data_IF_938863265568
#
_entry.id   IF_938863265568
#
_cell.length_a   1.000
_cell.length_b   1.000
_cell.length_c   1.000
_cell.angle_alpha   90.00
_cell.angle_beta   90.00
_cell.angle_gamma   90.00
#
_symmetry.space_group_name_H-M   'P 1'
#
loop_
_entity.id
_entity.type
_entity.pdbx_description
1 polymer ?
#
# COMPACT_ATOMS: atom_id res chain seq x y z
N UNK A 1 1.66 9.79 -9.15
CA UNK A 1 1.97 8.43 -9.50
C UNK A 1 1.16 8.01 -8.69
N UNK A 2 0.25 6.61 -9.06
CA UNK A 2 -0.49 5.78 -7.80
C UNK A 2 0.52 5.03 -6.91
N UNK A 3 0.34 5.03 -5.58
CA UNK A 3 0.93 4.19 -4.21
C UNK A 3 0.29 3.06 -3.73
N UNK A 4 0.08 2.37 -3.01
CA UNK A 4 -0.34 1.51 -2.31
C UNK A 4 -1.16 2.16 -1.08
N UNK A 5 -0.30 3.27 -0.34
CA UNK A 5 -1.25 4.00 0.27
C UNK A 5 -0.95 5.40 -0.29
N UNK A 6 -1.81 6.62 -0.25
CA UNK A 6 -1.57 7.91 0.31
C UNK A 6 -2.58 8.57 -1.18
N UNK A 7 -2.22 9.81 -1.31
CA UNK A 7 -3.15 10.59 -2.32
C UNK A 7 -4.10 10.29 -3.07
N UNK A 8 -3.39 9.04 -4.08
CA UNK A 8 -4.25 8.40 -4.97
C UNK A 8 -4.20 6.93 -5.12
N UNK A 9 -4.81 6.20 -5.39
CA UNK A 9 -4.61 4.97 -5.03
C UNK A 9 -5.21 4.06 -5.98
N UNK A 10 -4.48 2.59 -6.47
CA UNK A 10 -5.76 2.08 -7.36
C UNK A 10 -5.73 0.45 -6.87
N UNK A 11 -7.10 0.09 -6.81
CA UNK A 11 -7.21 -1.79 -6.80
C UNK A 11 -6.50 -2.39 -7.17
N UNK A 12 -6.35 -3.73 -6.82
CA UNK A 12 -5.59 -4.82 -7.69
C UNK A 12 -6.41 -5.12 -8.69
N UNK A 13 -7.85 -4.56 -9.18
CA UNK A 13 -8.00 -5.05 -10.16
C UNK A 13 -8.07 -4.31 -10.94
N UNK A 14 -6.88 -2.84 -10.77
CA UNK A 14 -7.36 -1.92 -12.03
C UNK A 14 -8.23 -1.03 -12.01
N UNK A 15 -9.81 -1.34 -11.45
CA UNK A 15 -11.29 -1.45 -11.69
C UNK A 15 -11.65 0.03 -11.08
N UNK A 16 -10.91 0.48 -10.14
CA UNK A 16 -11.17 1.52 -9.18
C UNK A 16 -9.94 2.80 -9.15
N UNK A 17 -10.07 3.97 -8.94
CA UNK A 17 -8.83 4.96 -8.46
C UNK A 17 -9.47 5.53 -7.53
N UNK A 18 -8.77 5.96 -6.28
CA UNK A 18 -9.52 6.46 -5.35
C UNK A 18 -8.31 7.97 -5.19
N UNK A 19 -9.37 8.93 -4.99
CA UNK A 19 -8.59 10.14 -4.46
C UNK A 19 -8.90 10.72 -3.48
N UNK A 20 -8.23 11.22 -2.75
CA UNK A 20 -8.07 11.79 -1.28
C UNK A 20 -8.05 13.50 -1.36
N UNK A 21 -8.77 14.16 -0.97
CA UNK A 21 -8.70 15.34 -1.20
C UNK A 21 -8.91 16.10 0.15
N UNK A 22 -7.41 16.50 1.18
CA UNK A 22 -7.66 17.30 2.05
C UNK A 22 -7.74 18.57 2.24
N UNK A 23 -9.10 19.33 2.74
CA UNK A 23 -9.18 20.60 2.74
C UNK A 23 -8.81 21.20 4.10
N UNK A 24 -7.96 21.78 4.72
CA UNK A 24 -7.58 22.20 5.60
C UNK A 24 -8.71 23.39 5.85
N UNK A 25 -9.41 23.68 6.56
CA UNK A 25 -10.17 24.84 6.89
C UNK A 25 -9.56 26.09 7.22
N UNK A 26 -8.47 26.97 6.59
CA UNK A 26 -8.13 28.21 6.82
C UNK A 26 -8.83 29.05 8.02
N UNK A 27 -8.24 29.56 9.10
CA UNK A 27 -8.64 29.81 10.50
C UNK A 27 -9.50 31.14 9.99
N UNK A 28 -10.83 30.86 10.44
CA UNK A 28 -11.46 32.31 10.34
C UNK A 28 -10.62 33.89 11.61
N UNK A 29 -10.01 34.45 10.61
CA UNK A 29 -9.20 35.46 11.56
C UNK A 29 -7.76 35.46 12.22
N UNK A 30 -6.73 36.24 11.19
CA UNK A 30 -5.77 36.53 11.56
C UNK A 30 -5.11 37.07 13.04
N UNK A 31 -6.17 37.60 13.38
CA UNK A 31 -5.72 38.31 14.74
C UNK A 31 -5.65 37.54 16.30
N UNK A 32 -5.94 36.06 16.01
CA UNK A 32 -5.76 35.29 17.63
C UNK A 32 -4.21 35.19 17.69
N UNK A 33 -3.67 35.29 18.41
CA UNK A 33 -2.44 34.84 18.35
C UNK A 33 -2.49 33.05 18.88
N UNK A 34 -1.83 32.08 18.02
CA UNK A 34 -2.32 30.64 18.44
C UNK A 34 -1.96 30.32 19.33
N UNK A 35 -2.87 30.54 20.22
CA UNK A 35 -3.02 29.80 21.65
C UNK A 35 -3.24 27.75 21.28
N UNK A 36 -2.51 27.21 22.37
CA UNK A 36 -2.03 25.75 22.24
C UNK A 36 -3.13 25.01 22.07
N UNK A 37 -3.79 25.22 20.76
CA UNK A 37 -4.80 23.76 20.57
C UNK A 37 -3.86 22.44 20.41
N UNK A 38 -4.96 21.96 21.56
CA UNK A 38 -4.12 20.55 21.40
C UNK A 38 -4.24 19.63 19.75
N UNK A 39 -3.47 18.83 19.92
CA UNK A 39 -3.65 17.87 18.32
C UNK A 39 -5.01 17.39 18.01
N UNK A 40 -5.80 17.27 19.07
CA UNK A 40 -7.33 16.73 19.20
C UNK A 40 -8.30 17.76 18.64
N UNK A 41 -7.90 19.17 19.06
CA UNK A 41 -8.57 20.22 18.91
C UNK A 41 -8.36 20.56 17.08
N UNK A 42 -7.06 20.28 16.66
CA UNK A 42 -6.75 20.24 15.73
C UNK A 42 -7.45 19.34 14.69
N UNK A 43 -7.37 17.93 15.11
CA UNK A 43 -8.23 17.17 14.17
C UNK A 43 -9.66 17.45 14.15
N UNK A 44 -10.46 18.36 15.19
CA UNK A 44 -11.57 18.35 15.25
C UNK A 44 -12.00 19.20 13.74
N UNK A 45 -11.28 20.45 13.66
CA UNK A 45 -11.63 21.51 12.08
C UNK A 45 -11.10 20.53 10.86
N UNK A 46 -10.31 19.52 10.87
CA UNK A 46 -10.02 18.67 9.82
C UNK A 46 -11.58 18.64 9.40
N UNK A 47 -11.38 18.26 7.72
CA UNK A 47 -12.47 17.75 7.01
C UNK A 47 -11.56 17.12 5.74
N UNK A 48 -11.60 16.36 5.28
CA UNK A 48 -11.31 15.33 3.78
C UNK A 48 -12.51 14.82 3.22
N UNK A 49 -12.05 14.96 2.10
CA UNK A 49 -13.00 14.21 1.04
C UNK A 49 -12.19 13.01 0.91
N UNK A 50 -12.88 11.96 0.43
CA UNK A 50 -12.42 10.60 -0.67
C UNK A 50 -13.37 10.34 -1.61
N UNK A 51 -12.95 10.22 -3.02
CA UNK A 51 -13.34 10.27 -3.69
C UNK A 51 -13.04 8.58 -4.72
N UNK A 52 -13.79 7.91 -4.85
CA UNK A 52 -13.51 6.79 -5.79
C UNK A 52 -14.68 6.84 -7.13
N UNK A 53 -14.07 6.43 -8.15
CA UNK A 53 -13.88 6.56 -9.73
C UNK A 53 -13.71 4.96 -10.20
N UNK A 54 -14.42 4.94 -11.24
CA UNK A 54 -14.56 3.80 -12.02
C UNK A 54 -13.39 4.00 -12.89
N UNK A 55 -12.62 3.67 -12.74
CA UNK A 55 -11.29 3.75 -13.83
C UNK A 55 -11.63 3.88 -15.16
N UNK A 56 -12.28 2.59 -15.44
CA UNK A 56 -12.62 2.89 -17.50
C UNK A 56 -13.73 3.64 -17.18
N UNK A 57 -14.42 4.22 -16.95
CA UNK A 57 -15.36 5.32 -17.27
C UNK A 57 -15.44 6.61 -16.81
N UNK A 58 -14.65 7.14 -15.52
CA UNK A 58 -14.38 8.11 -14.95
C UNK A 58 -15.56 8.66 -13.86
N UNK A 59 -16.45 7.56 -13.91
CA UNK A 59 -17.97 7.66 -12.88
C UNK A 59 -17.47 7.78 -11.70
N UNK A 60 -17.78 8.36 -10.66
CA UNK A 60 -17.39 8.11 -9.36
C UNK A 60 -18.56 6.76 -8.56
N UNK A 61 -18.04 6.60 -8.44
CA UNK A 61 -18.27 5.61 -7.56
C UNK A 61 -18.73 5.70 -5.72
N UNK A 62 -18.09 6.56 -5.48
CA UNK A 62 -18.11 6.62 -3.65
C UNK A 62 -17.51 8.03 -3.59
N UNK A 63 -18.29 8.43 -2.48
CA UNK A 63 -17.65 9.77 -2.30
C UNK A 63 -18.41 9.75 -0.64
N UNK A 64 -16.75 10.27 0.35
CA UNK A 64 -17.69 9.81 1.84
C UNK A 64 -16.28 11.69 2.56
N UNK A 65 -17.11 12.12 2.98
CA UNK A 65 -16.02 12.85 4.06
C UNK A 65 -15.88 12.58 5.48
N UNK A 66 -14.98 12.84 6.18
CA UNK A 66 -14.41 12.25 7.38
C UNK A 66 -13.76 13.56 7.55
N UNK A 67 -14.04 13.19 9.34
CA UNK A 67 -13.65 14.59 10.31
C UNK A 67 -12.51 13.81 10.89
N UNK A 68 -11.67 14.86 11.25
CA UNK A 68 -10.29 13.94 12.13
C UNK A 68 -9.34 14.34 10.94
N UNK A 69 -7.83 13.46 11.53
CA UNK A 69 -6.59 13.87 9.82
C UNK A 69 -7.00 12.29 9.56
N UNK A 70 -7.34 12.35 8.17
CA UNK A 70 -6.87 11.11 7.45
C UNK A 70 -5.10 10.57 7.28
N UNK A 71 -5.25 9.89 7.99
CA UNK A 71 -3.99 9.40 7.79
C UNK A 71 -3.41 8.78 6.46
N UNK A 72 -3.89 7.99 6.02
CA UNK A 72 -4.25 6.55 5.17
C UNK A 72 -5.18 6.50 4.35
N UNK A 73 -5.42 6.07 2.84
CA UNK A 73 -6.50 5.13 1.91
C UNK A 73 -5.99 4.29 1.26
N UNK A 74 -6.73 3.08 1.10
CA UNK A 74 -6.52 2.19 0.27
C UNK A 74 -7.57 1.31 -0.18
N UNK A 75 -7.51 0.63 -1.47
CA UNK A 75 -8.69 -0.03 -2.14
C UNK A 75 -8.11 -1.76 -2.16
N UNK A 76 -9.44 -1.96 -1.85
CA UNK A 76 -9.41 -3.53 -1.84
C UNK A 76 -10.02 -3.78 -3.63
N UNK A 77 -10.35 -4.81 -4.14
CA UNK A 77 -11.34 -4.79 -5.19
C UNK A 77 -12.79 -4.11 -5.19
N UNK A 78 -13.28 -4.01 -3.72
CA UNK A 78 -14.47 -3.99 -3.71
C UNK A 78 -15.01 -3.07 -2.53
N UNK A 79 -14.11 -2.54 -1.70
CA UNK A 79 -14.00 -1.79 -0.98
C UNK A 79 -13.14 -0.43 -0.83
N UNK A 80 -13.40 0.90 0.30
CA UNK A 80 -12.41 1.70 0.31
C UNK A 80 -12.31 1.41 1.69
N UNK A 81 -11.20 1.48 1.84
CA UNK A 81 -10.66 1.60 3.37
C UNK A 81 -10.03 3.05 3.69
N UNK A 82 -10.54 3.95 4.73
CA UNK A 82 -9.84 5.00 5.12
C UNK A 82 -9.33 5.03 6.96
N UNK A 83 -8.21 5.23 6.88
CA UNK A 83 -7.73 5.34 8.17
C UNK A 83 -7.65 6.66 8.71
N UNK A 84 -8.65 6.89 9.97
CA UNK A 84 -8.18 8.65 10.51
C UNK A 84 -8.12 8.00 11.59
N UNK A 85 -7.52 9.07 12.40
CA UNK A 85 -7.07 9.86 13.71
C UNK A 85 -7.47 11.02 14.19
N UNK A 86 -7.36 11.04 15.89
CA UNK A 86 -7.51 12.50 16.84
C UNK A 86 -5.69 13.02 16.39
N UNK A 87 -4.98 12.64 15.78
CA UNK A 87 -3.52 13.23 15.62
C UNK A 87 -2.96 12.12 14.15
N UNK A 88 -1.54 12.87 14.21
CA UNK A 88 -0.90 12.74 13.01
C UNK A 88 -0.39 11.13 12.73
N UNK A 89 -0.94 10.49 14.09
CA UNK A 89 -0.55 8.88 14.02
C UNK A 89 -1.86 8.16 15.09
N UNK A 90 -1.97 6.85 14.40
CA UNK A 90 -2.77 6.18 15.02
C UNK A 90 -2.82 5.73 16.52
N UNK A 91 -2.07 4.97 17.21
CA UNK A 91 -1.55 5.14 18.22
C UNK A 91 -2.19 5.39 19.41
N UNK A 92 -2.18 4.94 20.54
CA UNK A 92 -2.06 6.36 22.15
C UNK A 92 -2.92 7.17 21.85
N UNK A 93 -2.83 8.48 21.85
CA UNK A 93 -3.48 9.26 21.70
C UNK A 93 -4.05 9.53 20.19
N UNK A 94 -3.50 9.20 19.56
CA UNK A 94 -4.15 9.43 18.23
C UNK A 94 -5.73 8.58 17.97
N UNK A 95 -5.81 7.28 18.99
CA UNK A 95 -6.81 6.60 18.74
C UNK A 95 -7.44 6.27 17.30
N UNK A 96 -6.78 5.86 16.34
CA UNK A 96 -6.85 5.53 15.26
C UNK A 96 -7.75 4.29 14.43
N UNK A 97 -8.41 4.68 13.49
CA UNK A 97 -9.75 3.65 13.29
C UNK A 97 -9.31 3.62 12.01
N UNK A 98 -9.92 2.36 11.07
CA UNK A 98 -9.99 2.31 9.90
C UNK A 98 -11.61 1.87 9.83
N UNK A 99 -11.90 3.01 8.70
CA UNK A 99 -13.42 2.44 8.00
C UNK A 99 -13.21 2.04 6.92
N UNK A 100 -14.08 0.88 6.49
CA UNK A 100 -13.89 0.58 4.92
C UNK A 100 -15.45 0.53 4.38
N UNK A 101 -15.82 1.14 3.25
CA UNK A 101 -16.84 1.08 2.95
C UNK A 101 -17.01 0.37 1.38
N UNK A 102 -18.15 -0.64 1.26
CA UNK A 102 -18.07 -1.08 0.23
C UNK A 102 -18.61 -0.55 -1.31
N UNK A 103 -17.85 -0.31 -2.32
CA UNK A 103 -18.06 0.12 -3.52
C UNK A 103 -19.22 -0.19 -3.90
N UNK A 104 -19.91 -1.52 -3.82
CA UNK A 104 -21.40 -1.61 -4.42
C UNK A 104 -22.78 -1.00 -4.00
N UNK A 105 -22.16 -0.31 -2.68
CA UNK A 105 -23.15 0.36 -2.14
C UNK A 105 -24.20 0.22 -1.32
N UNK A 106 -24.38 -1.02 -1.48
CA UNK A 106 -25.48 -2.32 -0.63
C UNK A 106 -25.37 -2.53 0.89
N UNK A 107 -24.08 -2.16 1.66
CA UNK A 107 -24.18 -2.41 2.49
C UNK A 107 -23.39 -1.50 3.35
N UNK A 108 -23.41 -1.61 4.85
CA UNK A 108 -23.47 -0.54 5.85
C UNK A 108 -21.67 -0.68 6.05
N UNK A 109 -20.67 0.15 6.24
CA UNK A 109 -19.68 0.46 6.69
C UNK A 109 -19.25 -0.37 7.58
N UNK A 110 -17.81 -0.85 7.92
CA UNK A 110 -16.98 -1.25 9.13
C UNK A 110 -16.37 -0.33 9.11
N UNK A 111 -16.21 -0.24 10.71
CA UNK A 111 -15.29 0.31 11.10
C UNK A 111 -14.54 -0.35 12.27
N UNK A 112 -12.87 -0.52 12.65
CA UNK A 112 -12.44 -1.62 13.54
C UNK A 112 -11.11 -0.34 14.21
N UNK A 113 -10.98 -0.29 15.44
CA UNK A 113 -9.74 0.91 16.10
C UNK A 113 -8.39 -0.08 15.49
N UNK A 114 -7.33 0.77 15.39
CA UNK A 114 -6.31 0.67 15.23
C UNK A 114 -5.09 1.01 15.52
N UNK A 115 -4.10 0.90 16.62
CA UNK A 115 -2.63 1.90 16.96
C UNK A 115 -1.81 1.07 15.51
N UNK A 116 -2.03 0.84 14.90
CA UNK A 116 -0.59 0.12 14.12
C UNK A 116 -1.65 1.42 12.30
N UNK A 117 -0.53 1.33 11.66
CA UNK A 117 -0.18 2.52 10.76
C UNK A 117 -0.89 1.27 9.02
N UNK A 118 -2.24 1.93 7.77
CA UNK A 118 -2.42 1.26 7.11
C UNK A 118 -1.42 1.59 6.10
N UNK A 119 -1.06 0.51 5.40
CA UNK A 119 0.30 0.75 4.48
C UNK A 119 0.02 -0.19 3.74
N UNK A 120 -1.31 -0.67 2.59
CA UNK A 120 -1.26 -1.26 1.43
C UNK A 120 -2.90 -2.15 1.56
N UNK A 121 -3.33 -3.06 0.84
CA UNK A 121 -4.49 -3.58 0.53
C UNK A 121 -3.96 -4.64 -0.51
N UNK A 122 -4.39 -6.02 -0.36
CA UNK A 122 -4.95 -6.63 -1.47
C UNK A 122 -6.17 -7.01 -1.80
N UNK A 123 -6.26 -8.05 -2.48
CA UNK A 123 -8.33 -7.65 -3.05
C UNK A 123 -9.07 -7.74 -2.59
N UNK A 124 -8.93 -8.52 -1.28
CA UNK A 124 -9.34 -8.31 -0.26
C UNK A 124 -9.43 -8.18 1.28
N UNK A 125 -8.40 -8.18 1.33
CA UNK A 125 -7.60 -7.47 2.83
C UNK A 125 -6.59 -6.67 3.35
N UNK A 126 -6.26 -6.03 4.10
CA UNK A 126 -5.41 -4.71 4.40
C UNK A 126 -4.45 -4.97 4.80
N UNK A 127 -3.34 -4.53 4.56
CA UNK A 127 -1.98 -4.64 5.86
C UNK A 127 -1.75 -3.37 6.41
N UNK A 128 -1.63 -3.88 7.71
CA UNK A 128 -1.36 -2.60 8.93
C UNK A 128 -0.06 -2.52 9.39
N UNK A 129 1.14 -1.52 9.81
CA UNK A 129 2.06 -1.64 9.79
C UNK A 129 2.34 -0.91 11.48
N UNK A 130 3.41 -1.42 12.36
CA UNK A 130 4.05 -0.97 12.99
C UNK A 130 4.62 0.76 13.22
N UNK A 131 4.74 0.88 12.28
CA UNK A 131 5.42 2.06 11.76
C UNK A 131 5.20 2.96 10.35
N UNK A 132 5.45 4.36 10.45
CA UNK A 132 4.51 4.75 8.83
C UNK A 132 5.38 4.59 8.01
N UNK A 133 4.75 3.88 6.88
CA UNK A 133 5.65 3.65 5.75
C UNK A 133 5.16 4.62 4.44
N UNK A 134 5.99 6.17 5.39
CA UNK A 134 6.21 7.16 4.41
C UNK A 134 6.46 7.22 3.15
N UNK A 135 5.50 8.13 1.62
CA UNK A 135 6.35 7.98 0.37
C UNK A 135 7.57 8.21 -0.06
N UNK A 136 8.30 8.93 1.28
CA UNK A 136 9.85 8.80 1.27
C UNK A 136 10.42 8.51 2.47
N UNK A 137 9.98 7.37 3.14
CA UNK A 137 10.56 6.39 3.76
C UNK A 137 10.69 4.94 3.80
N UNK A 138 10.50 4.61 2.73
CA UNK A 138 10.53 3.56 1.80
C UNK A 138 11.44 3.40 0.38
N UNK A 139 11.70 4.41 -0.20
CA UNK A 139 12.76 5.16 -1.64
C UNK A 139 13.66 3.62 -1.53
N UNK A 140 14.49 3.20 -0.24
CA UNK A 140 15.38 2.42 0.28
C UNK A 140 14.31 1.07 1.37
N UNK A 141 15.47 0.16 1.30
CA UNK A 141 14.68 -1.04 2.69
C UNK A 141 14.62 -0.58 3.48
N UNK A 142 13.49 -0.40 4.43
CA UNK A 142 12.17 -0.01 5.39
C UNK A 142 12.12 -1.07 6.63
N UNK A 143 12.77 -2.53 5.88
CA UNK A 143 12.60 -3.92 6.87
C UNK A 143 13.83 -4.17 7.86
N UNK A 144 13.75 -5.21 8.11
CA UNK A 144 12.64 -5.96 8.21
C UNK A 144 11.78 -5.52 9.26
N UNK A 145 10.39 -6.01 9.09
CA UNK A 145 9.15 -5.32 10.05
C UNK A 145 8.04 -6.77 9.57
N UNK A 146 6.96 -6.74 10.84
CA UNK A 146 5.94 -7.68 10.73
C UNK A 146 4.90 -6.83 10.11
N UNK A 147 4.29 -7.17 8.99
CA UNK A 147 3.25 -6.48 8.87
C UNK A 147 1.90 -7.28 9.47
N UNK A 148 0.87 -6.76 9.94
CA UNK A 148 -0.51 -7.01 10.48
C UNK A 148 -1.63 -7.18 9.30
N UNK A 149 -2.17 -8.72 8.49
CA UNK A 149 -3.22 -8.56 7.70
C UNK A 149 -4.58 -8.70 8.02
N UNK A 150 -5.06 -7.78 8.00
CA UNK A 150 -6.92 -7.97 8.38
C UNK A 150 -7.48 -8.05 7.36
N UNK A 151 -8.95 -8.36 7.55
CA UNK A 151 -10.14 -7.99 6.82
C UNK A 151 -10.68 -6.84 6.81
N UNK A 152 -11.19 -6.44 5.78
CA UNK A 152 -12.02 -5.32 5.95
C UNK A 152 -12.85 -4.90 6.78
N UNK A 153 -13.35 -5.57 7.39
CA UNK A 153 -14.44 -5.95 8.85
C UNK A 153 -13.18 -5.77 10.30
N UNK A 154 -11.92 -5.38 10.09
CA UNK A 154 -10.75 -5.40 10.77
C UNK A 154 -10.30 -7.02 11.94
N UNK A 155 -10.93 -8.00 11.33
CA UNK A 155 -10.60 -9.01 11.83
C UNK A 155 -8.80 -9.63 11.86
N UNK A 156 -8.10 -10.16 12.22
CA UNK A 156 -6.89 -10.23 11.94
C UNK A 156 -6.85 -11.50 11.09
N UNK A 157 -6.43 -11.81 9.94
CA UNK A 157 -6.17 -12.90 9.31
C UNK A 157 -4.62 -13.54 9.03
N UNK A 158 -3.84 -12.77 9.46
CA UNK A 158 -2.22 -13.04 9.93
C UNK A 158 -0.91 -12.08 9.90
N UNK A 159 0.03 -12.72 9.98
CA UNK A 159 1.06 -11.38 9.90
C UNK A 159 2.08 -12.10 8.76
N UNK A 160 2.37 -10.76 8.06
CA UNK A 160 3.65 -11.02 7.13
C UNK A 160 5.14 -10.87 7.56
N UNK A 161 5.81 -12.15 7.58
CA UNK A 161 7.36 -11.42 8.24
C UNK A 161 7.94 -11.07 7.84
N UNK A 162 9.28 -9.94 8.16
CA UNK A 162 10.02 -9.95 7.10
C UNK A 162 10.13 -9.15 6.40
N UNK A 163 9.46 -8.38 6.29
CA UNK A 163 8.62 -7.33 4.87
C UNK A 163 9.40 -6.28 4.90
N UNK A 164 10.09 -6.07 3.99
CA UNK A 164 11.05 -4.88 3.44
C UNK A 164 10.34 -4.04 2.60
N UNK A 165 9.13 -4.00 1.04
CA UNK A 165 8.27 -2.95 0.81
C UNK A 165 6.87 -3.49 0.37
N UNK A 166 6.14 -2.77 0.50
CA UNK A 166 4.88 -2.99 -0.44
C UNK A 166 4.81 -2.36 -1.37
N UNK A 167 4.08 -3.44 -2.25
CA UNK A 167 3.52 -2.71 -3.56
C UNK A 167 2.42 -2.17 -3.99
N UNK A 168 1.89 -1.23 -4.77
CA UNK A 168 0.90 -1.99 -5.63
C UNK A 168 0.48 -3.12 -6.02
N UNK A 169 -0.73 -3.18 -5.80
CA UNK A 169 -1.78 -4.34 -6.17
C UNK A 169 -1.90 -5.63 -5.42
N UNK A 170 -1.29 -5.34 -3.72
CA UNK A 170 -1.61 -6.68 -2.49
C UNK A 170 -0.21 -7.19 -2.83
N UNK A 171 1.10 -6.88 -2.98
CA UNK A 171 2.07 -7.76 -2.67
C UNK A 171 3.04 -7.02 -1.83
N UNK A 172 3.69 -7.76 -1.06
CA UNK A 172 4.47 -7.78 0.05
C UNK A 172 6.24 -8.56 -0.49
N UNK A 173 7.27 -7.39 -0.52
CA UNK A 173 8.24 -8.29 -0.44
C UNK A 173 9.12 -8.14 0.90
N UNK A 174 9.61 -9.45 1.05
CA UNK A 174 10.02 -9.78 2.22
C UNK A 174 11.49 -10.72 2.13
N UNK A 175 11.82 -11.20 3.19
CA UNK A 175 12.85 -11.96 3.73
C UNK A 175 12.59 -13.36 3.91
N UNK A 176 12.94 -14.49 2.99
CA UNK A 176 12.49 -15.73 3.04
C UNK A 176 13.33 -16.42 4.57
N UNK A 177 14.56 -15.98 5.48
CA UNK A 177 14.58 -16.29 6.85
C UNK A 177 15.05 -14.83 7.34
N UNK A 178 15.05 -14.83 8.47
CA UNK A 178 15.74 -13.71 9.07
C UNK A 178 16.90 -13.30 8.39
N UNK A 179 17.29 -11.85 8.38
CA UNK A 179 18.29 -11.58 7.84
C UNK A 179 19.67 -12.14 8.59
N UNK A 180 20.57 -12.93 7.82
CA UNK A 180 21.88 -12.96 8.04
C UNK A 180 22.83 -11.74 8.67
N UNK A 181 23.14 -12.29 9.77
CA UNK A 181 23.73 -11.30 11.05
C UNK A 181 25.05 -11.47 10.37
N UNK A 182 25.54 -10.30 9.00
CA UNK A 182 26.92 -10.26 8.70
C UNK A 182 27.25 -9.86 7.78
N UNK A 183 28.79 -9.07 7.67
CA UNK A 183 29.55 -8.26 6.31
C UNK A 183 29.64 -8.67 4.72
N UNK A 184 28.68 -10.09 4.49
CA UNK A 184 28.90 -10.83 3.31
C UNK A 184 27.70 -10.19 2.54
N UNK A 185 26.97 -8.93 3.08
CA UNK A 185 25.94 -7.99 3.32
C UNK A 185 25.22 -7.83 2.27
N UNK A 186 24.77 -7.67 0.70
CA UNK A 186 23.89 -7.74 -0.24
C UNK A 186 23.65 -8.73 -1.07
N UNK A 187 24.90 -9.26 -1.43
CA UNK A 187 24.33 -10.33 -2.61
C UNK A 187 23.35 -11.59 -1.70
N UNK A 188 24.20 -12.05 -0.76
CA UNK A 188 22.96 -13.09 0.13
C UNK A 188 21.80 -12.69 0.33
N UNK A 189 21.71 -11.51 0.63
CA UNK A 189 20.61 -10.66 1.09
C UNK A 189 19.28 -10.20 0.07
N UNK A 190 20.12 -10.16 -1.13
CA UNK A 190 19.08 -10.29 -2.62
C UNK A 190 18.57 -11.52 -2.86
N UNK A 191 19.52 -12.27 -2.88
CA UNK A 191 18.90 -13.83 -3.11
C UNK A 191 17.87 -14.33 -2.23
N UNK A 192 17.83 -14.13 -0.54
CA UNK A 192 17.09 -14.13 0.01
C UNK A 192 15.78 -13.67 0.16
N UNK A 193 15.41 -13.13 -1.30
CA UNK A 193 14.25 -12.14 -0.94
C UNK A 193 13.12 -12.95 -1.81
N UNK A 194 11.82 -12.59 -1.60
CA UNK A 194 10.97 -13.12 -2.26
C UNK A 194 9.56 -11.95 -1.94
N UNK A 195 8.55 -11.76 -3.16
CA UNK A 195 7.71 -11.15 -3.21
C UNK A 195 6.51 -12.15 -3.08
N UNK A 196 5.56 -11.88 -2.10
CA UNK A 196 4.41 -12.93 -1.81
C UNK A 196 3.24 -11.79 -1.62
N UNK A 197 2.54 -12.44 -2.37
CA UNK A 197 0.60 -12.08 -2.71
C UNK A 197 -0.07 -11.96 -1.38
N UNK A 198 -0.50 -10.90 -0.81
CA UNK A 198 -1.39 -10.93 0.04
C UNK A 198 -2.24 -11.47 0.56
N UNK A 199 -3.06 -11.85 -0.23
CA UNK A 199 -4.30 -12.66 0.11
C UNK A 199 -3.92 -14.10 -0.36
N UNK A 200 -3.51 -14.51 -1.35
CA UNK A 200 -3.37 -15.96 -1.45
C UNK A 200 -2.29 -16.94 -0.57
N UNK A 201 -1.40 -16.00 -0.41
CA UNK A 201 0.29 -15.94 0.03
C UNK A 201 1.13 -16.87 -0.98
N UNK A 202 0.72 -16.89 -2.27
CA UNK A 202 1.59 -17.41 -2.93
C UNK A 202 2.72 -16.56 -3.44
N UNK A 203 4.00 -17.06 -3.11
CA UNK A 203 5.15 -16.45 -3.11
C UNK A 203 6.33 -16.42 -4.79
N UNK A 204 6.54 -15.62 -4.75
CA UNK A 204 7.92 -15.96 -6.16
C UNK A 204 9.04 -15.45 -5.47
N UNK A 205 10.21 -16.28 -5.86
CA UNK A 205 11.41 -16.01 -5.19
C UNK A 205 12.17 -14.99 -5.95
N UNK A 206 12.90 -14.14 -5.36
CA UNK A 206 13.51 -13.66 -6.61
C UNK A 206 14.88 -13.99 -7.21
N UNK A 207 15.25 -14.71 -6.21
CA UNK A 207 16.66 -15.16 -6.36
C UNK A 207 17.77 -14.33 -7.03
N UNK A 208 18.07 -13.16 -6.49
CA UNK A 208 18.37 -11.39 -6.87
C UNK A 208 18.32 -10.55 -7.85
N UNK A 209 16.91 -11.62 -8.67
CA UNK A 209 16.05 -10.99 -9.62
C UNK A 209 15.96 -9.20 -9.23
N UNK A 210 15.24 -8.53 -9.37
CA UNK A 210 14.66 -7.28 -9.21
C UNK A 210 12.80 -7.45 -9.51
N UNK A 211 12.08 -7.06 -8.57
CA UNK A 211 10.74 -6.99 -8.92
C UNK A 211 10.64 -5.16 -8.80
N UNK A 212 9.84 -4.98 -9.78
CA UNK A 212 9.41 -3.66 -9.94
C UNK A 212 7.95 -3.11 -10.41
N UNK A 213 7.58 -2.10 -10.00
CA UNK A 213 5.72 -2.33 -10.86
C UNK A 213 6.04 -1.62 -11.79
N UNK A 214 4.80 -2.77 -12.61
CA UNK A 214 4.65 -2.36 -14.12
C UNK A 214 3.21 -2.04 -14.13
N UNK A 215 2.79 -1.75 -15.33
CA UNK A 215 1.11 -1.75 -15.64
C UNK A 215 0.92 -3.08 -16.60
N UNK A 216 0.08 -3.65 -16.45
CA UNK A 216 -0.34 -4.58 -17.20
C UNK A 216 -2.17 -3.94 -17.72
N UNK A 217 -2.24 -5.05 -18.68
CA UNK A 217 -3.76 -5.33 -19.52
C UNK A 217 -5.02 -5.22 -18.39
N UNK A 218 -4.62 -5.99 -17.21
CA UNK A 218 -5.85 -5.74 -16.15
C UNK A 218 -5.34 -5.11 -15.11
N UNK A 219 -4.19 -4.47 -14.77
CA UNK A 219 -4.18 -3.61 -14.05
C UNK A 219 -2.49 -3.19 -13.36
N UNK A 220 -2.75 -3.19 -12.12
CA UNK A 220 -1.44 -2.89 -11.20
C UNK A 220 -1.09 -4.49 -11.36
N UNK A 221 0.55 -4.72 -11.77
CA UNK A 221 1.49 -5.58 -11.97
C UNK A 221 3.29 -5.46 -11.52
N UNK A 222 4.15 -6.75 -11.46
CA UNK A 222 5.38 -6.74 -10.93
C UNK A 222 5.68 -7.04 -12.42
N UNK A 223 7.16 -6.15 -12.28
CA UNK A 223 7.75 -7.27 -13.71
C UNK A 223 9.12 -7.56 -12.81
N UNK A 224 9.61 -8.83 -13.41
CA UNK A 224 10.46 -9.52 -11.84
C UNK A 224 11.75 -9.53 -13.12
N UNK A 225 12.93 -8.58 -13.08
CA UNK A 225 14.15 -8.97 -14.21
C UNK A 225 15.49 -9.11 -13.65
N UNK A 226 15.96 -9.66 -14.57
CA UNK A 226 17.46 -10.11 -14.10
C UNK A 226 18.45 -9.10 -14.71
N UNK A 227 19.36 -9.08 -13.82
CA UNK A 227 20.52 -8.08 -14.78
C UNK A 227 21.21 -8.95 -15.61
N UNK A 228 21.70 -8.93 -17.26
CA UNK A 228 22.30 -9.31 -18.04
C UNK A 228 24.05 -9.80 -17.49
N UNK A 229 24.35 -9.25 -16.49
CA UNK A 229 25.96 -9.17 -15.72
C UNK A 229 25.47 -8.38 -14.02
N UNK A 230 25.39 -9.66 -13.66
CA UNK A 230 24.94 -9.13 -12.09
C UNK A 230 26.14 -8.55 -11.52
N UNK A 231 27.43 -8.07 -11.46
CA UNK A 231 28.58 -7.81 -10.60
C UNK A 231 28.61 -6.18 -11.32
N UNK A 232 27.96 -6.08 -12.05
CA UNK A 232 28.18 -4.74 -13.36
C UNK A 232 26.85 -3.87 -13.11
N UNK A 233 26.69 -3.14 -11.90
CA UNK A 233 25.30 -2.28 -11.43
C UNK A 233 24.95 -1.42 -12.56
N UNK A 234 25.42 -1.52 -13.93
CA UNK A 234 25.27 -0.42 -15.20
C UNK A 234 24.83 -1.41 -16.06
N UNK A 235 24.85 -2.94 -16.11
CA UNK A 235 24.70 -3.57 -17.26
C UNK A 235 22.91 -3.86 -17.39
N UNK A 236 22.71 -3.79 -18.66
CA UNK A 236 20.68 -3.77 -18.64
C UNK A 236 20.30 -4.99 -18.35
N UNK A 237 19.19 -4.79 -17.47
CA UNK A 237 17.99 -5.76 -17.06
C UNK A 237 17.22 -6.56 -18.18
N UNK A 238 17.04 -7.70 -18.37
CA UNK A 238 16.18 -8.72 -19.18
C UNK A 238 14.58 -9.11 -18.53
N UNK A 239 13.35 -8.82 -18.63
CA UNK A 239 12.46 -9.54 -18.18
C UNK A 239 12.42 -11.37 -18.02
N UNK A 240 11.75 -11.64 -17.06
CA UNK A 240 12.42 -13.14 -16.69
C UNK A 240 11.06 -13.39 -16.19
N UNK A 241 10.11 -13.07 -15.48
CA UNK A 241 8.77 -13.17 -15.21
C UNK A 241 7.68 -11.88 -15.00
N UNK A 242 6.45 -11.92 -15.21
CA UNK A 242 5.72 -10.72 -14.67
C UNK A 242 4.59 -11.32 -13.22
N UNK A 243 4.34 -10.56 -12.21
CA UNK A 243 3.15 -10.88 -11.84
C UNK A 243 1.92 -9.98 -12.01
N UNK A 244 0.69 -10.58 -12.03
CA UNK A 244 -0.90 -9.95 -12.02
C UNK A 244 -1.71 -9.50 -11.01
N UNK A 245 -1.71 -8.86 -10.56
CA UNK A 245 -2.30 -8.20 -8.96
C UNK A 245 -4.16 -9.05 -9.63
N UNK A 246 -4.68 -9.44 -10.53
CA UNK A 246 -5.84 -9.60 -10.71
C UNK A 246 -6.07 -11.12 -10.74
N UNK A 247 -4.83 -11.90 -10.24
CA UNK A 247 -4.80 -13.94 -10.43
C UNK A 247 -4.49 -13.98 -9.27
N UNK A 248 -4.07 -15.35 -8.90
CA UNK A 248 -3.73 -16.02 -7.28
C UNK A 248 -2.22 -15.56 -7.68
N UNK A 249 -1.48 -14.57 -7.94
CA UNK A 249 0.14 -14.30 -7.98
C UNK A 249 0.81 -15.01 -7.75
N UNK A 250 0.98 -16.11 -8.98
CA UNK A 250 1.79 -16.97 -9.79
C UNK A 250 2.50 -16.03 -10.97
N UNK A 251 3.76 -16.55 -10.64
CA UNK A 251 4.76 -15.70 -11.54
C UNK A 251 4.24 -16.37 -13.49
N UNK A 252 4.15 -15.58 -14.08
CA UNK A 252 4.37 -15.83 -15.73
C UNK A 252 5.40 -15.42 -16.44
N UNK A 253 5.45 -16.58 -17.76
CA UNK A 253 7.05 -16.09 -18.26
C UNK A 253 6.37 -16.29 -19.60
N UNK A 254 5.52 -16.01 -20.34
CA UNK A 254 5.04 -15.62 -21.71
C UNK A 254 5.12 -13.91 -21.74
N UNK A 255 4.42 -14.11 -22.66
CA UNK A 255 4.59 -12.38 -23.50
C UNK A 255 5.76 -11.50 -23.16
N UNK A 256 6.51 -12.10 -22.45
CA UNK A 256 8.11 -11.31 -21.92
C UNK A 256 8.38 -10.41 -22.95
N UNK A 257 8.11 -10.81 -24.27
CA UNK A 257 8.73 -9.10 -25.33
C UNK A 257 8.06 -7.85 -25.04
N UNK A 258 6.69 -8.26 -24.79
CA UNK A 258 5.71 -6.97 -24.54
C UNK A 258 6.69 -5.65 -23.69
N UNK A 259 7.22 -6.35 -22.59
CA UNK A 259 8.53 -5.55 -21.67
C UNK A 259 9.62 -5.34 -22.08
N UNK A 260 10.39 -5.35 -23.71
CA UNK A 260 11.32 -5.53 -23.81
C UNK A 260 11.79 -4.19 -25.08
N UNK A 261 10.18 -3.82 -25.37
CA UNK A 261 10.08 -2.30 -26.24
C UNK A 261 10.20 -0.85 -25.38
N UNK A 262 11.46 -0.90 -25.61
CA UNK A 262 11.64 0.79 -24.98
C UNK A 262 12.65 1.38 -26.44
#
# INVERSE_FOLDING_TARGET
MSTAVGALVVSPNGNYVSILIQAYQKHGDESQPADQSSTVELASQQRGYVVVLDARTGKTVLTREFSGFILAQALTNDHLAVETARAYFPAGEGKGTITAFPLDGTSSPTTAPTDQWLVGAGQDSLLLSPQPVHHKMCSDPCGPFALTRISTGGQKLGTITHADRVYRGGWVERYKEPAPDGEDGEASAQAAREVVDVDTGAATDLNGDQAEETGLSTGPGLLVTRRTDPDKQSSPSVPVAWLSADDDGHPHTENLEQFTSK
#
